data_IF_885550431564
#
_entry.id   IF_885550431564
#
_cell.length_a   1.000
_cell.length_b   1.000
_cell.length_c   1.000
_cell.angle_alpha   90.00
_cell.angle_beta   90.00
_cell.angle_gamma   90.00
#
_symmetry.space_group_name_H-M   'P 1'
#
loop_
_entity.id
_entity.type
_entity.pdbx_description
1 polymer ?
#
# COMPACT_ATOMS: atom_id res chain seq x y z
N UNK A 1 19.62 -9.89 -8.09
CA UNK A 1 19.85 -8.70 -7.02
C UNK A 1 18.64 -9.10 -5.91
N UNK A 2 18.58 -9.34 -4.52
CA UNK A 2 17.63 -9.98 -3.32
C UNK A 2 17.98 -8.39 -2.91
N UNK A 3 16.49 -7.28 -3.45
CA UNK A 3 16.82 -6.32 -2.48
C UNK A 3 15.93 -6.29 -1.48
N UNK A 4 16.43 -6.52 -0.49
CA UNK A 4 15.74 -6.47 0.88
C UNK A 4 15.18 -5.28 1.88
N UNK A 5 14.09 -4.93 0.85
CA UNK A 5 13.36 -3.42 1.55
C UNK A 5 12.10 -3.76 1.84
N UNK A 6 12.30 -3.48 3.82
CA UNK A 6 10.99 -3.71 4.03
C UNK A 6 10.11 -2.11 3.87
N UNK A 7 8.47 -2.92 3.97
CA UNK A 7 7.92 -1.96 3.82
C UNK A 7 7.15 -1.16 5.63
N UNK A 8 7.27 -0.06 5.15
CA UNK A 8 6.55 0.54 6.72
C UNK A 8 5.48 1.16 6.53
N UNK A 9 4.10 0.80 6.91
CA UNK A 9 3.22 1.92 6.46
C UNK A 9 2.84 2.66 7.78
N UNK A 10 2.60 3.79 7.37
CA UNK A 10 2.48 5.19 8.43
C UNK A 10 0.85 4.81 9.08
N UNK A 11 0.23 5.15 10.29
CA UNK A 11 -0.86 5.23 11.06
C UNK A 11 -2.29 5.17 9.82
N UNK A 12 -2.01 6.66 9.64
CA UNK A 12 -2.64 6.91 8.34
C UNK A 12 -2.97 6.49 7.28
N UNK A 13 -1.85 5.83 6.52
CA UNK A 13 -2.51 4.70 6.02
C UNK A 13 -2.70 3.46 5.77
N UNK A 14 -2.41 3.17 7.04
CA UNK A 14 -2.95 1.23 7.54
C UNK A 14 -4.47 1.79 7.76
N UNK A 15 -5.29 3.15 8.78
CA UNK A 15 -6.21 3.36 8.93
C UNK A 15 -7.03 3.52 7.44
N UNK A 16 -6.59 4.12 6.76
CA UNK A 16 -7.45 4.08 5.18
C UNK A 16 -7.55 2.77 4.79
N UNK A 17 -6.43 2.02 4.49
CA UNK A 17 -6.47 0.99 4.40
C UNK A 17 -7.65 0.11 5.01
N UNK A 18 -7.81 -0.03 6.18
CA UNK A 18 -8.50 -0.76 7.08
C UNK A 18 -9.95 0.21 6.99
N UNK A 19 -10.20 1.18 6.77
CA UNK A 19 -11.50 1.69 6.45
C UNK A 19 -12.19 1.11 5.40
N UNK A 20 -11.36 0.84 3.96
CA UNK A 20 -11.78 0.19 2.92
C UNK A 20 -12.09 -1.27 2.85
N UNK A 21 -11.34 -2.09 4.01
CA UNK A 21 -11.66 -3.09 4.12
C UNK A 21 -12.73 -3.63 5.08
N UNK A 22 -13.07 -2.61 5.53
CA UNK A 22 -14.68 -2.43 6.70
C UNK A 22 -15.29 -2.34 5.64
N UNK A 23 -15.32 -1.17 4.72
CA UNK A 23 -16.40 -0.71 3.56
C UNK A 23 -16.85 -2.45 2.73
N UNK A 24 -15.76 -3.31 2.19
CA UNK A 24 -16.05 -4.54 1.55
C UNK A 24 -16.44 -5.23 2.68
N UNK A 25 -16.00 -5.42 4.20
CA UNK A 25 -16.77 -6.61 4.69
C UNK A 25 -18.45 -6.03 4.82
N UNK A 26 -18.57 -4.79 5.34
CA UNK A 26 -20.61 -4.23 5.33
C UNK A 26 -21.13 -4.98 4.06
N UNK A 27 -20.21 -4.71 2.37
CA UNK A 27 -21.22 -5.08 1.34
C UNK A 27 -20.97 -6.32 1.08
N UNK A 28 -19.64 -7.03 1.28
CA UNK A 28 -20.04 -8.84 1.41
C UNK A 28 -20.68 -9.85 2.45
N UNK A 29 -20.42 -8.54 3.82
CA UNK A 29 -20.78 -9.70 5.14
C UNK A 29 -20.10 -10.62 4.98
N UNK A 30 -18.56 -10.95 4.58
CA UNK A 30 -17.93 -11.96 4.60
C UNK A 30 -16.44 -11.21 5.30
N UNK A 31 -15.83 -11.37 6.52
CA UNK A 31 -14.33 -11.26 6.91
C UNK A 31 -13.33 -11.86 6.10
N UNK A 32 -13.45 -12.93 5.69
CA UNK A 32 -12.66 -13.67 5.32
C UNK A 32 -12.13 -12.62 3.72
N UNK A 33 -13.72 -11.94 2.94
CA UNK A 33 -13.05 -11.17 1.83
C UNK A 33 -12.47 -9.80 2.38
N UNK A 34 -12.43 -9.11 3.21
CA UNK A 34 -12.23 -8.22 4.15
C UNK A 34 -10.51 -8.09 4.31
N UNK A 35 -10.17 -9.56 5.33
CA UNK A 35 -9.40 -9.58 5.25
C UNK A 35 -7.91 -10.37 3.99
N UNK A 36 -8.69 -10.71 3.26
CA UNK A 36 -8.03 -11.24 1.53
C UNK A 36 -8.34 -9.89 1.35
N UNK A 37 -8.65 -8.94 1.38
CA UNK A 37 -8.38 -7.51 0.39
C UNK A 37 -7.15 -6.91 0.97
N UNK A 38 -6.83 -6.75 2.53
CA UNK A 38 -5.61 -6.29 3.63
C UNK A 38 -4.59 -7.25 2.96
N UNK A 39 -4.27 -8.62 2.86
CA UNK A 39 -2.80 -9.58 2.46
C UNK A 39 -2.95 -9.06 0.99
N UNK A 40 -3.45 -8.83 -0.06
CA UNK A 40 -3.56 -8.83 -1.62
C UNK A 40 -3.05 -7.60 -1.40
N UNK A 41 -3.38 -6.70 -1.06
CA UNK A 41 -3.05 -5.03 -1.08
C UNK A 41 -1.65 -5.28 -0.27
N UNK A 42 -1.31 -5.50 0.61
CA UNK A 42 0.54 -5.35 1.38
C UNK A 42 1.17 -6.36 0.90
N UNK A 43 0.65 -7.70 0.41
CA UNK A 43 1.56 -8.61 -0.57
C UNK A 43 1.98 -8.26 -1.67
N UNK A 44 1.10 -7.24 -2.56
CA UNK A 44 1.36 -6.55 -3.70
C UNK A 44 2.43 -5.43 -3.86
N UNK A 45 2.09 -4.51 -2.20
CA UNK A 45 2.97 -3.48 -2.77
C UNK A 45 4.73 -3.90 -2.25
N UNK A 46 4.39 -5.03 -1.09
CA UNK A 46 5.82 -5.54 -0.99
C UNK A 46 6.27 -6.28 -2.30
N UNK A 47 6.12 -7.33 -2.69
CA UNK A 47 6.29 -8.05 -4.28
C UNK A 47 6.81 -6.50 -4.82
N UNK A 48 5.86 -5.51 -5.42
CA UNK A 48 6.22 -4.52 -6.86
C UNK A 48 6.82 -3.55 -6.30
N UNK A 49 6.79 -2.89 -4.62
CA UNK A 49 8.15 -1.57 -4.83
C UNK A 49 9.15 -2.01 -4.02
N UNK A 50 9.09 -3.28 -3.50
CA UNK A 50 10.85 -4.10 -3.18
C UNK A 50 11.80 -4.28 -4.56
N UNK A 51 11.07 -4.38 -5.66
CA UNK A 51 11.51 -4.77 -6.83
C UNK A 51 11.56 -3.50 -7.75
N UNK A 52 10.89 -2.07 -7.50
CA UNK A 52 11.85 -0.92 -8.15
C UNK A 52 12.45 -0.12 -7.07
N UNK A 53 12.12 -0.19 -5.73
CA UNK A 53 12.46 0.54 -5.13
C UNK A 53 14.11 1.14 -4.96
N UNK A 54 15.10 0.25 -5.86
CA UNK A 54 16.41 0.47 -6.34
C UNK A 54 16.42 1.77 -6.98
N UNK A 55 15.04 2.25 -8.03
CA UNK A 55 15.37 2.76 -9.01
C UNK A 55 14.75 4.50 -8.73
N UNK A 56 14.20 4.75 -7.47
CA UNK A 56 13.77 5.86 -6.74
C UNK A 56 14.83 6.43 -6.60
N UNK A 57 14.75 7.93 -6.14
CA UNK A 57 15.83 8.90 -5.70
C UNK A 57 15.00 8.74 -4.05
N UNK A 58 16.57 8.99 -2.90
CA UNK A 58 15.75 8.62 -1.69
C UNK A 58 15.17 10.06 -1.38
N UNK A 59 13.99 9.52 -0.53
CA UNK A 59 13.08 10.30 0.02
C UNK A 59 11.85 11.20 -0.93
N UNK A 60 12.42 10.85 -2.33
CA UNK A 60 11.43 11.68 -3.38
C UNK A 60 9.86 10.69 -3.16
N UNK A 61 8.84 11.60 -2.98
CA UNK A 61 7.50 10.90 -2.99
C UNK A 61 6.72 11.12 -4.36
N UNK A 62 6.67 9.51 -4.07
CA UNK A 62 5.79 9.34 -5.61
C UNK A 62 4.68 8.23 -5.20
N UNK A 63 3.90 7.90 -6.42
CA UNK A 63 2.81 7.50 -6.73
C UNK A 63 2.77 6.36 -7.25
N UNK A 64 2.27 5.07 -6.57
CA UNK A 64 2.09 3.97 -7.53
C UNK A 64 0.48 2.92 -7.38
N UNK A 65 0.54 2.85 -8.99
CA UNK A 65 -0.76 2.03 -8.73
C UNK A 65 -0.57 1.05 -8.12
N UNK A 66 -1.16 0.40 -7.40
CA UNK A 66 -1.32 -1.39 -6.78
C UNK A 66 -2.58 -2.17 -7.66
N UNK A 67 -2.84 -3.15 -7.45
CA UNK A 67 -3.89 -3.89 -7.77
C UNK A 67 -5.48 -3.43 -7.82
N UNK A 68 -5.94 -3.81 -8.62
CA UNK A 68 -7.58 -3.12 -8.37
C UNK A 68 -7.42 -0.95 -8.63
N UNK A 69 -6.54 -0.97 -8.95
CA UNK A 69 -6.55 0.40 -9.24
C UNK A 69 -6.54 1.23 -8.26
N UNK A 70 -6.19 0.51 -6.75
CA UNK A 70 -5.82 1.69 -5.63
C UNK A 70 -4.44 2.14 -5.66
N UNK A 71 -4.14 3.17 -5.07
CA UNK A 71 -2.58 4.44 -5.39
C UNK A 71 -1.80 4.34 -3.58
N UNK A 72 -0.76 4.02 -3.89
CA UNK A 72 -0.58 4.39 -2.74
C UNK A 72 0.57 5.68 -3.00
N UNK A 73 0.77 6.20 -1.91
CA UNK A 73 1.94 7.58 -1.46
C UNK A 73 3.26 6.97 -0.73
N UNK A 74 4.27 6.85 -1.59
CA UNK A 74 5.24 6.44 -1.04
C UNK A 74 6.79 7.20 -0.75
N UNK A 75 7.64 6.76 -0.19
CA UNK A 75 9.28 7.12 -0.35
C UNK A 75 9.91 5.92 -0.28
N UNK A 76 11.12 6.12 -0.43
CA UNK A 76 12.26 5.03 -0.17
C UNK A 76 13.20 5.60 0.37
N UNK A 77 13.61 5.13 1.69
CA UNK A 77 14.85 5.88 2.21
C UNK A 77 16.11 4.42 2.44
N UNK A 78 16.98 4.47 1.51
CA UNK A 78 18.08 3.29 0.74
C UNK A 78 18.87 3.38 2.31
N UNK A 79 19.39 4.18 2.63
CA UNK A 79 19.81 3.97 4.36
C UNK A 79 19.48 3.11 5.21
N UNK A 80 18.28 3.11 5.10
CA UNK A 80 17.45 2.06 5.82
C UNK A 80 17.06 1.05 5.19
N UNK A 81 17.27 0.78 4.10
CA UNK A 81 16.21 -0.12 2.96
C UNK A 81 14.71 0.41 3.75
N UNK A 82 13.96 0.99 3.56
CA UNK A 82 13.07 1.33 3.96
C UNK A 82 12.14 1.67 2.96
N UNK A 83 10.42 1.04 2.36
CA UNK A 83 9.67 1.83 1.95
C UNK A 83 8.56 2.24 2.41
N UNK A 84 8.49 3.82 2.97
CA UNK A 84 7.22 4.32 4.11
C UNK A 84 6.11 4.74 3.00
N UNK A 85 5.01 3.59 3.04
CA UNK A 85 4.19 4.27 2.72
C UNK A 85 3.07 5.04 3.57
N UNK A 86 2.95 6.21 3.17
CA UNK A 86 2.74 7.54 3.63
C UNK A 86 0.95 7.84 2.86
N UNK A 87 0.31 7.26 2.32
CA UNK A 87 -0.83 7.21 1.95
C UNK A 87 -1.56 6.60 1.03
N UNK A 88 -2.71 5.76 1.64
CA UNK A 88 -3.50 4.61 0.35
C UNK A 88 -4.94 5.51 0.18
N UNK A 89 -4.88 5.43 -1.02
CA UNK A 89 -5.74 6.29 -2.18
C UNK A 89 -6.78 4.62 -2.63
N UNK A 90 -7.68 4.45 -1.86
CA UNK A 90 -8.46 3.85 -2.15
C UNK A 90 -9.59 4.21 -3.79
N UNK A 91 -9.22 3.53 -5.01
CA UNK A 91 -10.31 3.01 -5.84
C UNK A 91 -11.86 3.14 -5.23
N UNK A 92 -12.42 4.23 -5.86
CA UNK A 92 -13.84 4.78 -5.88
C UNK A 92 -14.20 5.05 -4.70
N UNK A 93 -12.88 6.21 -4.10
CA UNK A 93 -13.59 7.55 -3.06
C UNK A 93 -13.76 8.61 -4.24
N UNK A 94 -14.73 8.40 -4.72
CA UNK A 94 -14.94 9.64 -5.30
C UNK A 94 -16.17 10.53 -4.10
N UNK A 95 -15.25 11.22 -3.54
CA UNK A 95 -16.09 12.07 -2.48
C UNK A 95 -16.78 12.60 -3.46
N UNK A 96 -18.50 12.49 -3.24
CA UNK A 96 -19.39 13.50 -3.17
C UNK A 96 -19.26 14.81 -2.49
#
# INVERSE_FOLDING_TARGET
>A
MDFDYKIKWIESAEEELLKKAEFIFEQSKNKDIALKFINDIKENALKRLTLIAHSFNDKEIKFYTLLNGHRVKFFVEHNQKTIYIIDFIAKGRNCH
#
